data_IF_026352563730
#
_entry.id   IF_026352563730
#
_cell.length_a   1.000
_cell.length_b   1.000
_cell.length_c   1.000
_cell.angle_alpha   90.00
_cell.angle_beta   90.00
_cell.angle_gamma   90.00
#
_symmetry.space_group_name_H-M   'P 1'
#
loop_
_entity.id
_entity.type
_entity.pdbx_description
1 polymer ?
#
# COMPACT_ATOMS: atom_id res chain seq x y z
N UNK A 1 39.20 -13.82 -23.21
CA UNK A 1 38.35 -14.53 -23.84
C UNK A 1 36.88 -13.77 -24.59
N UNK A 2 36.99 -13.79 -25.71
CA UNK A 2 35.42 -12.98 -25.73
C UNK A 2 34.85 -13.82 -26.77
N UNK A 3 33.71 -14.43 -26.33
CA UNK A 3 32.85 -15.47 -27.35
C UNK A 3 31.87 -14.59 -27.73
N UNK A 4 31.81 -14.48 -29.13
CA UNK A 4 30.84 -14.44 -30.13
C UNK A 4 29.89 -15.38 -30.65
N UNK A 5 28.56 -15.35 -30.37
CA UNK A 5 27.47 -15.69 -30.82
C UNK A 5 27.23 -15.62 -32.24
N UNK A 6 27.25 -16.25 -33.11
CA UNK A 6 26.80 -15.82 -34.53
C UNK A 6 25.24 -16.24 -34.47
N UNK A 7 24.38 -15.07 -35.01
CA UNK A 7 23.00 -15.38 -35.27
C UNK A 7 22.70 -16.25 -36.64
N UNK A 8 22.34 -17.33 -36.97
CA UNK A 8 21.76 -18.33 -37.94
C UNK A 8 20.42 -17.51 -38.54
N UNK A 9 20.30 -16.55 -39.32
CA UNK A 9 19.14 -16.36 -39.92
C UNK A 9 18.38 -17.61 -40.76
N UNK A 10 17.25 -17.73 -40.53
CA UNK A 10 16.46 -19.01 -41.69
C UNK A 10 15.47 -18.05 -42.30
N UNK A 11 15.78 -18.06 -43.72
CA UNK A 11 14.99 -17.25 -44.89
C UNK A 11 13.94 -18.95 -45.38
N UNK A 12 12.81 -18.65 -45.11
CA UNK A 12 11.73 -19.76 -45.77
C UNK A 12 11.54 -18.25 -46.91
N UNK A 13 11.69 -19.09 -47.85
CA UNK A 13 10.98 -18.69 -48.94
C UNK A 13 9.46 -19.41 -49.12
N UNK A 14 8.53 -18.38 -49.06
CA UNK A 14 7.36 -18.46 -49.45
C UNK A 14 6.78 -18.40 -50.83
N UNK A 15 6.89 -19.57 -51.47
CA UNK A 15 6.22 -19.68 -52.92
C UNK A 15 4.55 -18.99 -53.13
N UNK A 16 4.35 -18.52 -53.93
CA UNK A 16 3.05 -18.24 -54.17
C UNK A 16 2.53 -19.22 -55.36
N UNK A 17 1.58 -19.57 -54.82
CA UNK A 17 0.76 -20.58 -56.04
C UNK A 17 -0.55 -19.57 -56.21
N UNK A 18 -0.24 -19.31 -57.76
CA UNK A 18 -1.54 -18.32 -58.22
C UNK A 18 -2.85 -18.81 -58.52
N UNK A 19 -3.81 -19.21 -57.61
CA UNK A 19 -4.96 -19.70 -57.75
C UNK A 19 -5.56 -18.50 -58.41
N UNK A 20 -6.44 -19.03 -59.61
CA UNK A 20 -7.39 -18.03 -60.39
C UNK A 20 -8.65 -18.27 -59.33
N UNK A 21 -9.57 -17.06 -58.78
CA UNK A 21 -10.65 -17.24 -58.33
C UNK A 21 -11.58 -16.84 -58.97
N UNK A 22 -12.58 -17.77 -59.50
CA UNK A 22 -13.31 -17.24 -60.03
C UNK A 22 -14.62 -16.25 -59.09
N UNK A 23 -14.34 -15.49 -59.55
CA UNK A 23 -15.62 -14.36 -59.14
C UNK A 23 -17.48 -14.93 -59.32
N UNK A 24 -17.46 -15.14 -57.95
CA UNK A 24 -19.10 -15.47 -57.61
C UNK A 24 -19.37 -14.11 -57.39
N UNK A 25 -20.25 -13.63 -57.88
CA UNK A 25 -21.27 -12.36 -58.03
C UNK A 25 -21.48 -12.78 -56.33
N UNK A 26 -21.69 -11.08 -55.66
CA UNK A 26 -22.12 -11.03 -54.66
C UNK A 26 -23.71 -11.21 -54.61
N UNK A 27 -24.38 -12.27 -54.08
CA UNK A 27 -25.97 -12.66 -54.18
C UNK A 27 -26.08 -11.61 -52.94
N UNK A 28 -27.09 -10.65 -53.32
CA UNK A 28 -28.02 -9.56 -52.23
C UNK A 28 -28.57 -10.38 -51.43
N UNK A 29 -27.58 -10.01 -50.28
CA UNK A 29 -28.16 -10.36 -49.16
C UNK A 29 -29.19 -9.48 -48.53
N UNK A 30 -30.48 -9.96 -48.74
CA UNK A 30 -31.45 -9.58 -48.34
C UNK A 30 -31.36 -9.02 -46.69
N UNK A 31 -31.32 -8.06 -46.32
CA UNK A 31 -31.33 -7.18 -44.84
C UNK A 31 -32.38 -8.22 -44.09
N UNK A 32 -31.46 -8.74 -42.85
CA UNK A 32 -32.43 -9.60 -42.25
C UNK A 32 -32.90 -8.25 -41.17
N UNK A 33 -34.06 -7.94 -41.02
CA UNK A 33 -35.16 -7.26 -40.27
C UNK A 33 -34.70 -7.25 -38.93
N UNK A 34 -34.05 -6.22 -38.65
CA UNK A 34 -33.48 -6.23 -36.94
C UNK A 34 -34.40 -6.89 -35.91
N UNK A 35 -34.61 -7.99 -35.48
CA UNK A 35 -35.62 -8.47 -34.75
C UNK A 35 -35.53 -7.67 -33.36
N UNK A 36 -37.11 -6.96 -33.84
CA UNK A 36 -36.97 -5.86 -32.59
C UNK A 36 -37.39 -6.66 -31.70
N UNK A 37 -36.43 -6.43 -30.68
CA UNK A 37 -36.23 -7.39 -29.27
C UNK A 37 -37.62 -7.34 -28.22
N UNK A 38 -38.14 -8.09 -27.87
CA UNK A 38 -39.59 -8.65 -27.21
C UNK A 38 -39.35 -7.86 -25.88
N UNK A 39 -40.29 -7.40 -25.05
CA UNK A 39 -39.95 -6.49 -23.96
C UNK A 39 -39.21 -7.00 -23.10
N UNK A 40 -39.21 -8.65 -22.88
CA UNK A 40 -38.96 -9.57 -22.11
C UNK A 40 -37.26 -9.55 -22.25
N UNK A 41 -36.94 -9.92 -23.56
CA UNK A 41 -35.19 -9.61 -24.09
C UNK A 41 -34.80 -8.37 -23.48
N UNK A 42 -35.56 -7.69 -23.61
CA UNK A 42 -34.94 -5.76 -23.20
C UNK A 42 -34.99 -5.73 -21.54
N UNK A 43 -35.94 -6.29 -20.62
CA UNK A 43 -35.40 -6.42 -19.10
C UNK A 43 -34.14 -7.13 -19.08
N UNK A 44 -34.46 -8.74 -19.46
CA UNK A 44 -33.59 -9.36 -19.11
C UNK A 44 -31.87 -8.67 -19.54
N UNK A 45 -31.78 -8.03 -20.56
CA UNK A 45 -30.50 -7.32 -21.37
C UNK A 45 -30.11 -6.39 -19.80
N UNK A 46 -30.98 -5.32 -19.72
CA UNK A 46 -30.94 -4.30 -18.48
C UNK A 46 -30.50 -5.24 -17.31
N UNK A 47 -31.35 -6.21 -16.67
CA UNK A 47 -30.88 -6.55 -15.67
C UNK A 47 -29.65 -7.53 -15.50
N UNK A 48 -28.97 -7.97 -16.45
CA UNK A 48 -27.74 -8.92 -16.92
C UNK A 48 -26.06 -7.31 -17.21
N UNK A 49 -26.68 -6.43 -17.47
CA UNK A 49 -26.03 -5.29 -17.72
C UNK A 49 -25.70 -4.73 -16.16
N UNK A 50 -26.78 -4.44 -15.42
CA UNK A 50 -26.65 -3.96 -14.07
C UNK A 50 -25.67 -5.17 -12.95
N UNK A 51 -26.57 -6.57 -13.18
CA UNK A 51 -25.32 -7.42 -12.48
C UNK A 51 -23.48 -7.35 -12.73
N UNK A 52 -23.19 -6.93 -14.36
CA UNK A 52 -22.08 -7.08 -15.09
C UNK A 52 -21.32 -5.46 -14.14
N UNK A 53 -22.12 -4.82 -13.86
CA UNK A 53 -21.59 -3.69 -13.16
C UNK A 53 -21.80 -3.84 -11.63
N UNK A 54 -22.69 -4.33 -11.32
CA UNK A 54 -22.01 -4.82 -9.75
C UNK A 54 -21.05 -5.60 -9.76
N UNK A 55 -20.47 -7.03 -10.63
CA UNK A 55 -19.10 -7.71 -10.43
C UNK A 55 -18.13 -7.05 -10.54
N UNK A 56 -18.44 -6.55 -11.61
CA UNK A 56 -17.14 -5.13 -11.92
C UNK A 56 -16.48 -4.30 -10.94
N UNK A 57 -17.58 -3.54 -10.08
CA UNK A 57 -17.00 -2.57 -9.02
C UNK A 57 -16.81 -3.93 -7.90
N UNK A 58 -17.53 -5.05 -7.90
CA UNK A 58 -16.80 -6.10 -6.67
C UNK A 58 -15.60 -6.23 -7.07
N UNK A 59 -15.10 -6.66 -8.12
CA UNK A 59 -13.78 -7.17 -8.45
C UNK A 59 -13.13 -5.62 -8.68
N UNK A 60 -13.34 -4.27 -9.01
CA UNK A 60 -12.52 -3.11 -8.38
C UNK A 60 -12.20 -2.93 -7.00
N UNK A 61 -12.51 -2.98 -6.08
CA UNK A 61 -12.92 -3.28 -4.59
C UNK A 61 -12.02 -3.87 -4.28
N UNK A 62 -12.03 -5.33 -4.88
CA UNK A 62 -10.79 -6.35 -4.28
C UNK A 62 -9.46 -6.12 -4.73
N UNK A 63 -9.81 -5.42 -5.91
CA UNK A 63 -8.10 -4.93 -6.76
C UNK A 63 -7.80 -4.19 -5.88
N UNK A 64 -8.47 -2.79 -5.77
CA UNK A 64 -7.72 -2.03 -4.45
C UNK A 64 -7.41 -2.79 -3.22
N UNK A 65 -8.09 -3.41 -2.89
CA UNK A 65 -7.63 -4.09 -1.61
C UNK A 65 -6.01 -4.64 -1.50
N UNK A 66 -5.75 -5.26 -3.06
CA UNK A 66 -4.36 -5.50 -2.97
C UNK A 66 -3.28 -4.43 -3.25
N UNK A 67 -3.72 -3.72 -4.06
CA UNK A 67 -3.08 -2.27 -4.06
C UNK A 67 -2.58 -1.58 -2.69
N UNK A 68 -3.82 -1.77 -1.80
CA UNK A 68 -3.44 -0.99 -0.25
C UNK A 68 -2.56 -2.16 0.34
N UNK A 69 -2.72 -3.17 0.15
CA UNK A 69 -1.97 -4.24 0.86
C UNK A 69 -0.26 -4.10 0.16
N UNK A 70 0.02 -4.26 -1.18
CA UNK A 70 1.33 -3.23 -1.49
C UNK A 70 1.83 -2.26 -1.20
N UNK A 71 1.01 -1.09 -0.91
CA UNK A 71 1.65 -0.09 -0.63
C UNK A 71 1.99 0.14 0.68
N UNK A 72 1.20 -0.51 1.79
CA UNK A 72 1.79 -0.57 3.00
C UNK A 72 3.00 -1.92 3.21
N UNK A 73 3.34 -2.78 2.27
CA UNK A 73 4.44 -3.66 2.52
C UNK A 73 5.77 -2.79 1.71
N UNK A 74 5.39 -2.15 0.49
CA UNK A 74 6.48 -0.97 0.14
C UNK A 74 6.67 0.28 1.20
N UNK A 75 5.77 0.53 1.78
CA UNK A 75 6.50 1.98 2.98
C UNK A 75 7.59 0.86 4.09
N UNK A 76 7.52 0.04 4.34
CA UNK A 76 7.84 -0.82 5.38
C UNK A 76 9.33 -1.19 4.44
N UNK A 77 9.28 -1.53 3.36
CA UNK A 77 10.97 -2.09 2.86
C UNK A 77 11.34 -0.59 2.32
N UNK A 78 10.90 0.28 1.76
CA UNK A 78 11.29 1.78 1.55
C UNK A 78 12.01 2.24 3.23
N UNK A 79 11.33 2.40 4.13
CA UNK A 79 11.57 2.64 5.92
C UNK A 79 13.30 1.86 6.15
N UNK A 80 12.80 0.56 5.68
CA UNK A 80 13.99 -0.43 5.97
C UNK A 80 15.68 -0.17 5.42
N UNK A 81 15.25 0.45 4.30
CA UNK A 81 16.49 0.65 3.21
C UNK A 81 16.75 2.03 3.30
N UNK A 82 16.42 3.35 4.06
CA UNK A 82 16.22 4.63 4.58
C UNK A 82 15.83 4.81 2.71
N UNK A 83 15.32 4.69 2.20
CA UNK A 83 14.72 5.18 0.98
C UNK A 83 14.11 6.52 1.09
N UNK A 84 13.65 7.44 1.86
CA UNK A 84 13.16 8.69 2.44
C UNK A 84 12.51 9.41 1.28
N UNK A 85 12.97 9.42 -0.08
CA UNK A 85 12.43 10.15 -1.21
C UNK A 85 11.20 9.00 -1.64
N UNK A 86 11.62 8.13 -2.00
CA UNK A 86 10.66 6.97 -2.22
C UNK A 86 9.51 6.73 -1.40
N UNK A 87 9.84 6.44 -0.60
CA UNK A 87 8.64 6.48 1.30
C UNK A 87 7.87 7.61 1.21
N UNK A 88 8.52 9.16 0.96
CA UNK A 88 7.85 10.47 1.35
C UNK A 88 6.81 10.21 -0.22
N UNK A 89 7.14 9.73 -1.20
CA UNK A 89 6.15 10.37 -2.49
C UNK A 89 5.23 8.94 -2.24
N UNK A 90 5.11 8.21 -1.54
CA UNK A 90 4.10 7.15 -0.99
C UNK A 90 3.07 7.88 -0.36
N UNK A 91 2.99 8.96 0.16
CA UNK A 91 1.67 9.74 0.40
C UNK A 91 1.04 10.58 -0.20
N UNK A 92 -0.18 11.21 -0.03
CA UNK A 92 -0.88 12.07 -0.79
C UNK A 92 0.02 13.60 -0.77
N UNK A 93 0.46 14.57 -1.64
CA UNK A 93 1.19 15.41 -1.62
C UNK A 93 0.58 16.56 -0.96
N UNK A 94 -0.85 16.47 -1.05
CA UNK A 94 -2.11 17.68 -0.23
C UNK A 94 -2.36 17.37 0.55
N UNK A 95 -2.77 16.33 0.89
CA UNK A 95 -3.29 15.66 2.21
C UNK A 95 -2.24 14.58 3.00
N UNK A 96 -1.28 14.55 2.63
CA UNK A 96 0.12 13.51 3.68
C UNK A 96 -0.01 13.89 4.98
N UNK A 97 -0.44 12.68 5.63
CA UNK A 97 0.38 12.93 7.36
C UNK A 97 0.47 11.72 7.73
N UNK A 98 1.80 12.17 8.49
CA UNK A 98 2.52 10.80 9.68
C UNK A 98 2.77 11.50 10.76
N UNK A 99 2.02 10.35 11.65
CA UNK A 99 1.85 10.37 13.17
C UNK A 99 2.66 8.95 13.46
N UNK A 100 4.13 9.72 14.17
CA UNK A 100 5.44 8.99 14.69
C UNK A 100 5.43 8.78 16.37
N UNK A 101 4.07 7.97 17.02
CA UNK A 101 3.88 7.62 18.13
C UNK A 101 4.38 8.87 18.79
N UNK A 102 5.29 9.19 20.01
CA UNK A 102 5.28 10.19 20.53
C UNK A 102 6.04 11.51 20.17
N UNK A 103 6.27 11.29 19.10
CA UNK A 103 6.83 12.87 18.26
C UNK A 103 6.45 13.49 17.63
N UNK A 104 4.81 13.55 17.46
CA UNK A 104 3.42 14.30 17.25
C UNK A 104 3.65 14.15 15.31
N UNK A 105 2.33 14.52 15.26
CA UNK A 105 2.18 14.67 13.53
C UNK A 105 2.59 15.64 12.54
N UNK A 106 3.37 15.36 11.53
CA UNK A 106 3.78 16.17 10.63
C UNK A 106 2.86 15.92 9.14
N UNK A 107 2.92 16.99 8.46
CA UNK A 107 1.63 17.50 7.77
C UNK A 107 2.15 17.90 5.91
N UNK A 108 1.64 17.90 4.91
CA UNK A 108 1.88 18.25 3.91
C UNK A 108 3.55 18.27 3.94
N UNK A 109 4.00 19.36 3.11
CA UNK A 109 5.42 19.53 2.92
C UNK A 109 6.42 19.84 4.27
N UNK A 110 5.79 19.17 5.47
CA UNK A 110 6.82 19.25 6.50
C UNK A 110 6.72 17.49 6.86
N UNK A 111 6.01 16.30 6.30
CA UNK A 111 6.40 15.31 6.42
C UNK A 111 7.62 14.90 5.97
N UNK A 112 7.93 15.15 5.06
CA UNK A 112 9.45 14.58 4.46
C UNK A 112 10.48 15.46 5.38
N UNK A 113 10.40 16.41 5.57
CA UNK A 113 11.44 16.92 6.47
C UNK A 113 11.68 16.09 7.91
N UNK A 114 10.27 16.38 8.31
CA UNK A 114 10.14 15.28 9.41
C UNK A 114 10.56 13.92 9.99
N UNK A 115 10.23 13.27 8.74
CA UNK A 115 11.32 11.68 8.69
C UNK A 115 12.59 11.71 8.67
N UNK A 116 13.11 12.83 7.86
CA UNK A 116 14.46 13.25 7.51
C UNK A 116 14.85 13.84 9.13
N UNK A 117 14.33 14.35 9.97
CA UNK A 117 14.55 15.03 11.14
C UNK A 117 14.64 13.86 12.08
N UNK A 118 13.85 12.84 12.18
CA UNK A 118 13.36 11.58 12.95
C UNK A 118 14.53 10.31 12.58
N UNK A 119 14.71 10.03 11.42
CA UNK A 119 15.48 9.02 10.99
C UNK A 119 16.60 9.17 10.25
N UNK A 120 17.40 10.27 9.90
CA UNK A 120 18.14 10.60 8.91
C UNK A 120 18.68 11.68 9.32
N UNK A 121 18.63 12.35 10.37
CA UNK A 121 19.38 13.57 11.17
C UNK A 121 20.73 13.92 9.94
N UNK A 122 21.45 13.33 9.62
CA UNK A 122 22.09 13.19 8.94
C UNK A 122 22.25 13.55 7.28
N UNK A 123 20.88 13.46 7.10
CA UNK A 123 20.13 13.64 5.37
C UNK A 123 20.56 12.19 4.59
N UNK A 124 21.07 11.31 5.33
CA UNK A 124 21.71 10.00 4.47
C UNK A 124 20.58 9.35 4.08
N UNK A 125 20.74 8.85 3.08
CA UNK A 125 19.34 8.23 2.09
C UNK A 125 20.31 6.95 1.49
N UNK A 126 19.30 5.75 1.53
CA UNK A 126 20.10 4.29 1.29
C UNK A 126 20.41 3.56 2.39
N UNK A 127 20.72 2.35 1.83
CA UNK A 127 21.21 1.49 2.97
C UNK A 127 22.18 1.57 3.65
N UNK A 128 22.31 1.84 5.51
CA UNK A 128 23.30 1.89 5.63
C UNK A 128 23.75 0.64 6.22
N UNK A 129 25.56 0.69 5.82
CA UNK A 129 26.69 -0.36 6.27
C UNK A 129 26.25 -0.34 7.77
N UNK A 130 25.84 -2.03 8.30
CA UNK A 130 26.22 -2.35 9.53
C UNK A 130 24.86 -2.17 10.40
N UNK A 131 23.70 -1.83 9.61
CA UNK A 131 22.69 -1.71 9.76
C UNK A 131 21.48 -2.53 9.95
N UNK A 132 20.50 -2.76 10.74
CA UNK A 132 19.83 -3.92 10.30
C UNK A 132 18.46 -2.95 10.72
N UNK A 133 17.60 -2.94 9.69
CA UNK A 133 16.41 -2.37 9.78
C UNK A 133 15.36 -3.32 9.12
N UNK A 134 14.12 -4.14 10.15
CA UNK A 134 13.12 -4.76 9.73
C UNK A 134 11.85 -4.79 9.86
N UNK A 135 10.98 -3.96 9.18
CA UNK A 135 9.64 -3.51 9.29
C UNK A 135 8.76 -4.27 8.65
N UNK A 136 7.62 -5.84 9.67
CA UNK A 136 7.09 -6.36 8.91
C UNK A 136 5.67 -5.79 9.57
N UNK A 137 5.03 -5.55 8.29
CA UNK A 137 3.35 -5.16 8.38
C UNK A 137 2.78 -6.80 8.00
N UNK A 138 1.98 -7.24 9.49
CA UNK A 138 1.26 -8.47 9.06
C UNK A 138 -0.19 -8.19 9.81
N UNK A 139 -0.87 -9.32 8.94
CA UNK A 139 -2.15 -9.03 9.66
C UNK A 139 -3.06 -8.05 9.42
N UNK A 140 -3.17 -7.49 8.09
CA UNK A 140 -3.95 -6.30 7.92
C UNK A 140 -5.53 -6.94 7.94
N UNK A 141 -6.34 -5.61 7.89
CA UNK A 141 -7.58 -5.60 8.01
C UNK A 141 -7.99 -4.49 7.30
N UNK A 142 -8.31 -4.41 6.02
CA UNK A 142 -8.35 -3.31 5.04
C UNK A 142 -9.56 -3.40 4.87
N UNK A 143 -9.85 -1.82 4.78
CA UNK A 143 -11.62 -1.34 4.84
C UNK A 143 -11.68 -0.70 3.24
N UNK A 144 -12.33 -1.03 2.22
CA UNK A 144 -12.23 0.21 1.31
C UNK A 144 -13.43 0.65 1.51
N UNK A 145 -13.75 2.24 0.70
CA UNK A 145 -15.06 2.62 1.40
C UNK A 145 -15.70 2.16 -0.10
N UNK A 146 -17.03 2.14 0.34
CA UNK A 146 -18.02 1.70 -1.20
C UNK A 146 -17.88 2.41 -2.89
N UNK A 147 -17.40 3.53 -2.47
CA UNK A 147 -17.09 4.42 -3.74
C UNK A 147 -15.61 4.11 -3.97
N UNK A 148 -14.73 3.53 -3.72
CA UNK A 148 -13.58 3.29 -4.25
C UNK A 148 -12.49 4.48 -3.83
N UNK A 149 -12.93 5.48 -3.45
CA UNK A 149 -11.83 6.61 -3.01
C UNK A 149 -10.86 6.39 -1.83
N UNK A 150 -11.50 6.00 -0.68
CA UNK A 150 -10.45 6.32 0.52
C UNK A 150 -10.86 4.74 0.61
N UNK A 151 -10.07 4.23 2.11
CA UNK A 151 -9.57 2.97 2.78
C UNK A 151 -9.18 3.76 4.23
N UNK A 152 -9.52 2.59 4.88
CA UNK A 152 -9.02 2.48 5.98
C UNK A 152 -8.17 1.27 6.23
N UNK A 153 -7.28 0.68 7.35
CA UNK A 153 -6.14 0.21 7.10
C UNK A 153 -5.77 -0.17 8.78
N UNK A 154 -5.90 -1.35 9.28
CA UNK A 154 -5.12 -1.72 10.29
C UNK A 154 -3.90 -2.81 9.95
N UNK A 155 -3.00 -2.87 10.59
CA UNK A 155 -1.78 -3.63 10.50
C UNK A 155 -1.05 -3.68 11.33
N UNK A 156 -0.60 -5.04 11.60
CA UNK A 156 0.61 -4.87 12.94
C UNK A 156 1.53 -5.08 12.65
N UNK A 157 2.55 -3.98 13.13
CA UNK A 157 3.76 -4.09 13.16
C UNK A 157 4.46 -4.85 13.82
N UNK A 158 5.67 -5.55 13.29
CA UNK A 158 6.81 -6.57 14.20
C UNK A 158 7.87 -5.63 13.47
N UNK A 159 9.22 -5.32 14.69
CA UNK A 159 10.16 -4.74 13.88
C UNK A 159 11.83 -5.01 15.02
N UNK A 160 12.58 -5.16 14.34
CA UNK A 160 13.94 -5.36 14.59
C UNK A 160 15.02 -4.56 13.96
N UNK A 161 15.28 -3.55 15.03
CA UNK A 161 16.62 -3.01 14.54
C UNK A 161 17.84 -3.02 15.56
N UNK A 162 18.48 -2.82 15.01
CA UNK A 162 20.02 -2.76 15.37
C UNK A 162 21.42 -2.47 14.30
N UNK A 163 22.73 -2.55 15.07
CA UNK A 163 23.85 -2.57 14.50
C UNK A 163 24.90 -3.63 14.75
N UNK A 164 25.45 -4.23 14.03
CA UNK A 164 26.49 -4.58 13.62
C UNK A 164 27.38 -4.59 15.14
N UNK A 165 27.74 -5.78 15.97
CA UNK A 165 28.45 -4.94 17.16
C UNK A 165 27.94 -3.90 18.66
N UNK A 166 26.99 -3.50 18.36
CA UNK A 166 25.97 -2.36 18.50
C UNK A 166 24.71 -3.00 19.35
N UNK A 167 23.84 -2.29 19.96
CA UNK A 167 22.84 -2.85 20.91
C UNK A 167 21.77 -3.23 19.73
N UNK A 168 20.97 -3.91 19.93
CA UNK A 168 19.65 -4.36 19.05
C UNK A 168 18.06 -4.66 19.92
N UNK A 169 17.55 -3.92 19.19
CA UNK A 169 16.51 -3.91 19.90
C UNK A 169 15.04 -4.54 19.44
N UNK A 170 13.88 -5.21 19.22
CA UNK A 170 12.28 -5.43 18.89
C UNK A 170 11.99 -4.75 19.79
N UNK A 171 10.68 -4.11 18.75
CA UNK A 171 9.54 -3.77 18.88
C UNK A 171 8.36 -4.29 18.34
N UNK A 172 6.96 -3.92 18.81
CA UNK A 172 5.61 -4.01 17.89
C UNK A 172 4.68 -2.99 18.32
N UNK A 173 3.97 -2.55 17.43
CA UNK A 173 3.13 -1.84 16.98
C UNK A 173 1.59 -2.27 16.38
N UNK A 174 0.57 -1.18 15.86
CA UNK A 174 -0.32 -1.37 15.25
C UNK A 174 -0.31 -0.34 14.69
N UNK A 175 -0.23 0.03 12.85
CA UNK A 175 -0.77 0.92 12.32
C UNK A 175 -2.63 1.22 12.34
N UNK A 176 -2.74 2.01 12.35
CA UNK A 176 -3.99 2.88 12.11
C UNK A 176 -3.99 3.83 10.55
N UNK A 177 -4.44 3.48 9.39
CA UNK A 177 -3.71 4.08 8.56
C UNK A 177 -4.97 4.47 7.40
N UNK A 178 -4.93 5.59 7.05
CA UNK A 178 -6.12 6.31 6.02
C UNK A 178 -5.32 6.27 4.84
N UNK A 179 -6.22 5.65 3.44
CA UNK A 179 -5.47 6.00 2.14
C UNK A 179 -6.69 6.25 1.41
N UNK A 180 -6.12 7.56 0.49
CA UNK A 180 -6.98 8.15 -0.41
C UNK A 180 -6.89 7.31 -2.12
N UNK A 181 -7.62 7.75 -3.09
CA UNK A 181 -7.33 7.33 -4.34
C UNK A 181 -7.34 8.46 -5.14
N UNK A 182 -6.25 9.14 -5.43
CA UNK A 182 -5.89 10.53 -6.29
C UNK A 182 -5.58 10.26 -7.92
N UNK A 183 -6.10 10.40 -8.82
CA UNK A 183 -5.71 10.23 -10.18
C UNK A 183 -5.70 8.34 -10.30
N UNK A 184 -6.30 7.71 -9.86
CA UNK A 184 -6.46 6.19 -10.17
C UNK A 184 -5.00 5.94 -9.33
N UNK A 185 -4.32 6.21 -8.37
CA UNK A 185 -3.55 6.00 -7.78
C UNK A 185 -4.16 5.62 -6.16
N UNK A 186 -3.78 4.84 -5.74
CA UNK A 186 -3.83 4.56 -3.85
C UNK A 186 -2.41 4.91 -3.26
N UNK A 187 -2.44 6.47 -2.16
CA UNK A 187 -1.91 6.64 -1.79
C UNK A 187 -1.76 7.29 -0.04
N UNK A 188 -1.03 7.16 0.69
CA UNK A 188 -1.20 7.12 2.37
C UNK A 188 -1.28 8.45 2.50
N UNK A 189 -2.54 8.95 3.32
CA UNK A 189 -3.32 10.04 3.63
C UNK A 189 -2.98 10.37 4.86
N UNK A 190 -2.93 9.22 6.03
CA UNK A 190 -2.35 9.28 7.35
C UNK A 190 -2.08 7.78 7.53
N UNK A 191 -0.42 8.08 7.51
CA UNK A 191 0.19 7.07 8.59
C UNK A 191 0.22 7.19 10.07
N UNK A 192 -0.10 6.04 11.28
CA UNK A 192 -0.34 6.56 12.29
C UNK A 192 -0.07 5.26 12.87
N UNK A 193 1.21 5.03 13.72
CA UNK A 193 1.75 3.87 14.43
C UNK A 193 1.33 4.22 15.99
N UNK A 194 0.86 2.99 16.24
CA UNK A 194 0.63 2.98 17.81
C UNK A 194 1.72 1.70 18.22
N UNK A 195 2.72 2.40 18.86
CA UNK A 195 3.91 0.94 19.25
C UNK A 195 2.91 0.23 20.66
N UNK A 196 3.04 -0.32 20.49
CA UNK A 196 2.64 -1.71 22.14
C UNK A 196 3.76 -1.83 22.82
N UNK A 197 4.99 -2.22 22.30
CA UNK A 197 6.08 -2.21 23.03
C UNK A 197 7.87 -2.32 22.38
N UNK A 198 8.93 -1.53 23.40
CA UNK A 198 10.22 -1.66 22.50
C UNK A 198 10.81 -1.55 23.68
N UNK A 199 12.01 -3.02 23.05
CA UNK A 199 12.47 -3.51 24.34
C UNK A 199 13.80 -3.75 23.15
N UNK A 200 15.41 -3.98 24.61
CA UNK A 200 16.46 -4.63 24.11
C UNK A 200 16.42 -5.80 23.23
N UNK A 201 16.98 -6.33 22.51
CA UNK A 201 16.70 -7.74 22.17
C UNK A 201 17.01 -9.17 22.66
N UNK A 202 17.56 -8.84 24.07
CA UNK A 202 17.82 -9.81 25.12
C UNK A 202 16.88 -9.68 26.16
N UNK A 203 15.92 -9.10 25.86
CA UNK A 203 14.56 -9.10 26.77
C UNK A 203 13.21 -8.93 26.44
N UNK A 204 12.18 -10.15 26.99
CA UNK A 204 11.07 -9.99 26.58
C UNK A 204 10.39 -8.78 26.45
N UNK A 205 9.04 -8.93 25.87
CA UNK A 205 7.98 -7.98 25.86
C UNK A 205 7.63 -7.17 26.98
N UNK A 206 7.43 -8.13 28.03
CA UNK A 206 7.25 -7.93 29.38
C UNK A 206 7.95 -7.08 30.23
N UNK A 207 8.93 -7.28 30.21
CA UNK A 207 9.85 -6.87 30.88
C UNK A 207 9.71 -5.23 31.35
N UNK A 208 8.70 -4.75 30.64
CA UNK A 208 9.00 -3.17 30.76
C UNK A 208 9.68 -2.41 30.72
N UNK A 209 9.60 -1.09 30.84
CA UNK A 209 10.05 0.06 30.61
C UNK A 209 11.09 -0.12 29.32
N UNK A 210 10.13 -0.12 28.18
CA UNK A 210 10.58 0.19 27.15
C UNK A 210 11.19 1.68 27.08
N UNK A 211 12.46 2.05 27.26
CA UNK A 211 13.04 2.94 27.34
C UNK A 211 12.59 4.32 26.34
N UNK A 212 12.14 5.09 26.98
CA UNK A 212 10.95 6.12 26.35
C UNK A 212 11.42 6.30 24.73
N UNK A 213 9.99 6.09 24.05
CA UNK A 213 10.14 6.31 22.32
C UNK A 213 10.52 7.88 22.89
N UNK A 214 11.19 8.06 21.88
CA UNK A 214 11.69 10.20 21.80
C UNK A 214 10.61 10.55 21.29
N UNK A 215 10.49 11.31 21.96
CA UNK A 215 9.53 12.92 21.87
C UNK A 215 9.54 13.87 20.82
N UNK A 216 9.24 15.11 20.63
CA UNK A 216 9.18 15.42 19.56
C UNK A 216 10.68 16.01 19.51
N UNK A 217 11.21 16.33 18.05
CA UNK A 217 12.60 16.92 18.03
C UNK A 217 12.81 18.28 18.26
N UNK A 218 13.18 18.61 19.04
CA UNK A 218 12.71 20.20 19.79
C UNK A 218 14.10 21.46 18.32
N UNK A 219 14.84 20.55 17.30
CA UNK A 219 15.22 21.48 16.40
C UNK A 219 14.08 21.83 15.21
N UNK A 220 13.34 20.21 15.22
CA UNK A 220 12.14 20.47 13.95
C UNK A 220 10.92 19.91 14.99
N UNK A 221 9.87 20.64 15.27
CA UNK A 221 9.28 20.27 16.28
C UNK A 221 7.90 20.07 15.00
N UNK A 222 6.84 18.94 15.34
CA UNK A 222 5.58 18.82 14.53
C UNK A 222 4.73 19.92 14.28
N UNK A 223 3.60 19.57 13.14
CA UNK A 223 3.33 20.47 13.32
C UNK A 223 1.76 20.64 14.78
N UNK A 224 1.44 19.65 15.31
CA UNK A 224 0.60 18.96 16.14
C UNK A 224 1.04 17.91 17.47
N UNK A 225 1.05 18.30 18.70
CA UNK A 225 1.55 16.96 19.26
C UNK A 225 0.73 15.84 18.85
N UNK A 226 1.36 14.32 19.64
CA UNK A 226 0.84 13.09 19.36
C UNK A 226 -0.47 13.14 19.35
N UNK A 227 -1.74 12.53 19.02
CA UNK A 227 -3.22 12.46 19.73
C UNK A 227 -3.14 11.07 20.79
N UNK A 228 -1.97 10.47 20.86
CA UNK A 228 -2.05 9.65 21.86
C UNK A 228 -0.60 9.23 23.06
N UNK A 229 -0.78 9.29 23.95
CA UNK A 229 0.40 8.69 24.81
C UNK A 229 0.66 7.27 24.47
N UNK A 230 1.95 6.70 24.45
CA UNK A 230 2.41 5.49 24.27
C UNK A 230 2.05 5.16 25.91
N UNK A 231 1.67 3.74 26.17
CA UNK A 231 2.31 3.12 27.62
C UNK A 231 2.37 1.79 27.14
N UNK A 232 3.43 1.25 27.84
CA UNK A 232 3.79 0.30 28.02
C UNK A 232 3.35 -1.01 28.91
N UNK A 233 3.64 -2.54 28.74
CA UNK A 233 2.87 -3.02 30.11
C UNK A 233 4.01 -2.51 31.27
N UNK A 234 3.55 -2.52 32.32
CA UNK A 234 1.58 -3.05 32.78
C UNK A 234 0.75 -2.03 32.65
N UNK A 235 0.71 -0.71 31.85
CA UNK A 235 -0.01 -0.01 31.82
C UNK A 235 -1.01 -0.38 30.13
N UNK A 236 -1.76 0.01 29.80
CA UNK A 236 -2.80 -0.17 28.75
C UNK A 236 -3.43 0.89 28.08
N UNK A 237 -3.45 1.11 26.79
CA UNK A 237 -4.15 2.12 26.11
C UNK A 237 -4.83 1.38 24.96
N UNK A 238 -5.89 1.89 24.42
CA UNK A 238 -6.65 1.43 24.00
C UNK A 238 -6.74 2.04 22.40
N UNK A 239 -6.13 1.43 21.25
CA UNK A 239 -6.05 1.64 19.87
C UNK A 239 -7.01 1.69 19.33
N UNK A 240 -7.76 2.93 18.85
CA UNK A 240 -9.19 2.85 18.10
C UNK A 240 -8.88 1.85 16.79
N UNK A 241 -10.21 1.22 16.82
CA UNK A 241 -10.66 0.03 16.06
C UNK A 241 -11.62 0.47 14.86
N UNK A 242 -11.23 0.57 13.61
CA UNK A 242 -12.22 1.48 12.86
C UNK A 242 -13.18 0.54 11.67
N UNK A 243 -13.12 -1.19 11.69
CA UNK A 243 -13.90 -2.00 11.79
C UNK A 243 -14.85 -2.20 12.61
N UNK A 244 -16.09 -2.77 12.15
CA UNK A 244 -17.00 -3.47 12.99
C UNK A 244 -16.34 -5.14 12.91
N UNK A 245 -17.13 -5.51 14.07
CA UNK A 245 -17.01 -6.95 14.22
C UNK A 245 -17.84 -7.97 12.92
N UNK A 246 -17.07 -8.64 12.40
CA UNK A 246 -17.89 -9.02 10.73
C UNK A 246 -18.43 -10.09 11.31
N UNK A 247 -18.59 -10.56 12.15
CA UNK A 247 -19.74 -11.91 12.64
C UNK A 247 -21.03 -10.97 12.67
N UNK A 248 -21.00 -10.12 13.59
CA UNK A 248 -22.15 -9.59 14.12
C UNK A 248 -22.65 -8.33 13.85
N UNK A 249 -21.74 -7.47 13.22
CA UNK A 249 -22.27 -6.30 12.33
C UNK A 249 -21.63 -5.24 13.12
N UNK A 250 -21.50 -5.25 14.48
CA UNK A 250 -20.99 -4.31 15.50
C UNK A 250 -19.79 -4.07 16.25
#
# INVERSE_FOLDING_TARGET
MSVRIALMGLAAALVFGSSAFAAVAPASAAATPAAASSPDAAKTIAALKKRIASVRHQISLAHDYDQIENLESTYSYYLDKNLWNQLSDLFSPTQGSIELAQRGVYVGEHLRPGLLSTFAPTGAEGAAVNRIGDHQNVQPVITVAPDGKSAKVRIRLIQMMGNAGGAAQWGGGVYENEMIKEDGVWKIKTDHVYNTFTMPYDKGPSAGGAGGLPGPNPRFPPDRPPSLVFADCPSVYDIPIHYKNPVTGK
#
